data_IF_518407227607
#
_entry.id   IF_518407227607
#
_cell.length_a   1.000
_cell.length_b   1.000
_cell.length_c   1.000
_cell.angle_alpha   90.00
_cell.angle_beta   90.00
_cell.angle_gamma   90.00
#
_symmetry.space_group_name_H-M   'P 1'
#
loop_
_entity.id
_entity.type
_entity.pdbx_description
1 polymer ?
#
# COMPACT_ATOMS: atom_id res chain seq x y z
N UNK A 1 -22.10 1.95 9.56
CA UNK A 1 -20.79 0.69 9.22
C UNK A 1 -20.62 1.56 7.48
N UNK A 2 -21.67 1.79 6.37
CA UNK A 2 -20.79 1.97 5.27
C UNK A 2 -20.08 3.24 5.13
N UNK A 3 -19.79 3.91 5.81
CA UNK A 3 -19.57 5.04 5.69
C UNK A 3 -18.29 5.36 6.31
N UNK A 4 -17.69 4.64 7.40
CA UNK A 4 -16.80 4.14 7.88
C UNK A 4 -15.65 3.05 6.96
N UNK A 5 -16.44 2.50 6.23
CA UNK A 5 -15.61 1.49 5.57
C UNK A 5 -14.96 2.49 4.32
N UNK A 6 -15.62 3.45 4.14
CA UNK A 6 -14.98 4.25 2.86
C UNK A 6 -13.69 5.34 3.79
N UNK A 7 -14.00 5.51 4.62
CA UNK A 7 -12.80 6.44 5.56
C UNK A 7 -11.84 5.02 5.41
N UNK A 8 -11.99 4.35 5.95
CA UNK A 8 -10.95 2.96 6.27
C UNK A 8 -10.29 2.20 5.36
N UNK A 9 -11.04 2.60 3.45
CA UNK A 9 -10.37 2.61 2.90
C UNK A 9 -9.37 3.70 2.24
N UNK A 10 -10.01 4.83 2.58
CA UNK A 10 -9.25 6.34 2.59
C UNK A 10 -7.67 6.28 3.48
N UNK A 11 -7.67 5.63 4.36
CA UNK A 11 -6.85 5.39 5.53
C UNK A 11 -5.82 4.17 5.55
N UNK A 12 -6.24 3.52 4.65
CA UNK A 12 -5.54 2.32 4.01
C UNK A 12 -4.76 3.01 2.72
N UNK A 13 -5.09 3.97 1.79
CA UNK A 13 -4.12 4.21 0.81
C UNK A 13 -3.42 5.33 1.36
N UNK A 14 -3.53 6.37 2.75
CA UNK A 14 -2.71 7.40 2.94
C UNK A 14 -1.30 6.76 3.60
N UNK A 15 -1.33 5.43 4.50
CA UNK A 15 -0.42 4.40 5.32
C UNK A 15 0.43 3.80 3.97
N UNK A 16 0.12 3.79 2.90
CA UNK A 16 0.42 2.88 2.28
C UNK A 16 1.54 3.80 1.00
N UNK A 17 0.98 5.27 0.79
CA UNK A 17 1.83 6.59 0.37
C UNK A 17 2.43 6.76 1.34
N UNK A 18 2.66 6.88 2.73
CA UNK A 18 3.47 7.12 3.87
C UNK A 18 4.64 5.91 3.52
N UNK A 19 4.74 4.55 3.58
CA UNK A 19 5.27 3.69 3.12
C UNK A 19 6.19 4.15 2.62
N UNK A 20 5.78 4.13 0.97
CA UNK A 20 6.46 4.81 -0.07
C UNK A 20 7.22 5.54 0.17
N UNK A 21 7.38 6.37 0.55
CA UNK A 21 7.61 8.21 1.54
C UNK A 21 8.72 7.53 2.18
N UNK A 22 8.56 6.92 3.00
CA UNK A 22 9.64 6.38 4.05
C UNK A 22 10.53 5.88 3.80
N UNK A 23 10.40 4.62 2.53
CA UNK A 23 11.58 3.78 1.90
C UNK A 23 12.12 4.50 1.20
N UNK A 24 11.46 5.40 0.08
CA UNK A 24 12.45 6.24 -0.79
C UNK A 24 13.61 7.23 0.39
N UNK A 25 13.04 7.60 1.51
CA UNK A 25 14.10 8.97 2.51
C UNK A 25 15.02 7.55 3.19
N UNK A 26 14.74 6.82 3.07
CA UNK A 26 15.54 5.60 4.09
C UNK A 26 16.11 4.71 3.14
N UNK A 27 15.94 4.47 1.70
CA UNK A 27 16.34 3.82 0.68
C UNK A 27 18.28 3.38 1.10
N UNK A 28 18.80 4.20 1.28
CA UNK A 28 20.44 4.41 1.51
C UNK A 28 21.04 4.04 3.21
N UNK A 29 20.09 3.86 3.79
CA UNK A 29 20.33 3.93 5.02
C UNK A 29 20.48 2.18 5.07
N UNK A 30 21.67 1.48 5.73
CA UNK A 30 21.77 -0.12 5.26
C UNK A 30 21.05 -0.27 6.88
N UNK A 31 20.82 -0.05 7.44
CA UNK A 31 20.11 -0.47 8.89
C UNK A 31 18.28 -0.38 8.60
N UNK A 32 18.52 0.66 7.92
CA UNK A 32 16.52 1.05 7.18
C UNK A 32 16.28 -0.54 6.27
N UNK A 33 17.18 -0.77 5.70
CA UNK A 33 17.47 -1.89 4.41
C UNK A 33 17.41 -3.49 5.24
N UNK A 34 18.43 -3.52 5.94
CA UNK A 34 18.19 -5.12 6.32
C UNK A 34 17.08 -4.91 7.96
N UNK A 35 16.50 -3.88 8.91
CA UNK A 35 15.41 -4.14 9.46
C UNK A 35 14.30 -3.76 9.00
N UNK A 36 14.03 -2.89 8.07
CA UNK A 36 12.65 -2.38 8.25
C UNK A 36 11.90 -2.88 6.65
N UNK A 37 12.70 -2.54 5.82
CA UNK A 37 12.77 -2.46 4.42
C UNK A 37 11.70 -3.82 3.73
N UNK A 38 11.43 -5.27 4.47
CA UNK A 38 10.87 -6.24 4.11
C UNK A 38 9.54 -5.73 4.67
N UNK A 39 9.40 -5.20 6.08
CA UNK A 39 7.99 -4.83 6.20
C UNK A 39 7.19 -3.43 5.74
N UNK A 40 7.95 -2.56 5.64
CA UNK A 40 7.40 -1.51 4.48
C UNK A 40 7.06 -2.09 2.95
N UNK A 41 7.98 -2.85 2.59
CA UNK A 41 7.48 -3.28 1.02
C UNK A 41 5.83 -4.19 1.64
N UNK A 42 5.93 -5.07 2.72
CA UNK A 42 4.58 -5.93 2.59
C UNK A 42 3.68 -4.74 3.06
N UNK A 43 3.83 -3.94 3.58
CA UNK A 43 2.35 -2.66 3.64
C UNK A 43 1.69 -2.16 2.17
N UNK A 44 3.17 -1.62 1.72
CA UNK A 44 3.16 -1.22 0.33
C UNK A 44 1.83 -2.14 -0.58
N UNK A 45 2.47 -3.23 -0.41
CA UNK A 45 1.25 -4.45 -1.21
C UNK A 45 0.16 -4.89 -0.47
N UNK A 46 -0.02 -4.96 0.25
CA UNK A 46 -1.57 -5.35 1.40
C UNK A 46 -2.55 -4.16 1.70
N UNK A 47 -2.10 -3.17 1.66
CA UNK A 47 -2.61 -1.85 2.23
C UNK A 47 -3.66 -1.43 0.91
N UNK A 48 -3.00 -1.07 0.12
CA UNK A 48 -3.97 -1.12 -1.20
C UNK A 48 -5.04 -1.99 -1.58
N UNK A 49 -4.75 -3.29 -1.75
CA UNK A 49 -5.80 -4.45 -1.71
C UNK A 49 -6.68 -4.16 -0.96
N UNK A 50 -6.06 -4.38 0.53
CA UNK A 50 -7.09 -3.89 1.64
C UNK A 50 -8.08 -2.53 1.50
N UNK A 51 -7.38 -1.72 0.94
CA UNK A 51 -8.30 -0.37 0.21
C UNK A 51 -9.18 -0.89 -0.51
N UNK A 52 -9.26 -1.72 -1.60
CA UNK A 52 -10.20 -1.71 -2.81
C UNK A 52 -10.78 -2.67 -1.98
N UNK A 53 -10.52 -3.85 -1.54
CA UNK A 53 -11.40 -4.37 -0.80
C UNK A 53 -12.55 -3.35 0.29
N UNK A 54 -12.58 -2.62 1.22
CA UNK A 54 -13.03 -1.76 1.86
C UNK A 54 -13.79 -0.81 1.20
N UNK A 55 -13.38 -0.19 0.07
CA UNK A 55 -14.10 0.64 -0.82
C UNK A 55 -15.05 -0.31 -1.80
N UNK A 56 -14.74 -1.58 -1.74
CA UNK A 56 -15.75 -2.13 -2.52
C UNK A 56 -17.11 -1.95 -1.91
N UNK A 57 -17.16 -2.62 -0.23
CA UNK A 57 -18.27 -2.96 0.44
C UNK A 57 -18.83 -1.46 1.41
N UNK A 58 -17.92 -0.31 0.96
CA UNK A 58 -18.38 0.94 1.13
C UNK A 58 -19.70 1.53 0.53
N UNK A 59 -20.27 2.27 1.23
CA UNK A 59 -21.76 3.10 0.72
C UNK A 59 -21.24 3.56 -0.69
N UNK A 60 -22.76 2.92 -1.82
CA UNK A 60 -22.50 3.40 -2.74
C UNK A 60 -22.28 5.26 -3.06
N UNK A 61 -21.96 5.59 -4.01
CA UNK A 61 -21.79 7.40 -3.98
C UNK A 61 -20.33 7.04 -5.04
N UNK A 62 -19.75 8.44 -4.96
CA UNK A 62 -18.41 9.19 -5.93
C UNK A 62 -17.47 8.54 -4.76
N UNK A 63 -17.60 8.89 -3.67
CA UNK A 63 -16.61 8.49 -2.64
C UNK A 63 -15.90 6.81 -2.43
N UNK A 64 -16.91 6.11 -2.86
CA UNK A 64 -16.58 4.67 -2.94
C UNK A 64 -15.48 4.94 -4.15
N UNK A 65 -16.45 5.12 -5.42
CA UNK A 65 -15.38 4.90 -6.63
C UNK A 65 -14.10 5.60 -6.78
N UNK A 66 -13.83 6.87 -5.65
CA UNK A 66 -12.33 7.17 -5.88
C UNK A 66 -11.84 6.46 -4.89
N UNK A 67 -12.38 6.24 -3.60
CA UNK A 67 -11.54 5.34 -2.72
C UNK A 67 -10.71 4.05 -3.57
N UNK A 68 -12.20 3.56 -4.76
CA UNK A 68 -11.14 2.19 -5.25
C UNK A 68 -10.34 2.80 -6.21
N UNK A 69 -10.33 3.80 -6.81
CA UNK A 69 -9.49 4.19 -8.11
C UNK A 69 -8.26 4.59 -7.42
N UNK A 70 -8.24 5.53 -6.50
CA UNK A 70 -7.01 5.24 -5.84
C UNK A 70 -6.09 4.48 -5.04
N UNK A 71 -6.95 3.54 -4.80
CA UNK A 71 -6.08 2.15 -4.55
C UNK A 71 -5.75 1.40 -5.53
N UNK A 72 -6.34 1.42 -6.18
CA UNK A 72 -6.04 0.23 -7.55
C UNK A 72 -5.28 1.20 -8.05
N UNK A 73 -5.15 2.73 -8.43
CA UNK A 73 -3.83 3.52 -9.36
C UNK A 73 -2.67 2.98 -8.35
N UNK A 74 -2.53 2.96 -7.43
CA UNK A 74 -1.58 3.09 -6.32
C UNK A 74 -1.10 1.13 -6.47
N UNK A 75 -1.89 0.41 -6.21
CA UNK A 75 -1.25 -0.62 -6.42
C UNK A 75 -0.86 -1.17 -7.85
N UNK A 76 -0.94 -0.63 -8.75
CA UNK A 76 -0.60 -1.00 -10.12
C UNK A 76 0.67 -0.16 -10.78
N UNK A 77 0.57 0.90 -9.83
CA UNK A 77 1.69 1.93 -9.87
C UNK A 77 2.95 1.07 -8.96
N UNK A 78 3.00 0.91 -7.81
CA UNK A 78 3.63 0.49 -6.99
C UNK A 78 4.16 -0.96 -6.68
N UNK A 79 3.15 -1.68 -6.88
CA UNK A 79 2.85 -2.62 -6.45
C UNK A 79 4.27 -4.30 -7.25
N UNK A 80 4.19 -4.00 -8.75
CA UNK A 80 5.40 -4.42 -9.49
C UNK A 80 6.91 -4.19 -8.56
N UNK A 81 7.74 -3.21 -8.79
CA UNK A 81 8.63 -2.86 -7.89
C UNK A 81 8.91 -3.73 -6.48
N UNK A 82 7.40 -3.48 -5.58
CA UNK A 82 7.32 -3.98 -3.98
C UNK A 82 7.47 -5.45 -4.29
N UNK A 83 7.00 -5.61 -5.30
CA UNK A 83 7.30 -7.50 -5.41
C UNK A 83 8.63 -7.69 -5.75
N UNK A 84 8.94 -7.59 -6.76
CA UNK A 84 10.83 -7.45 -7.37
C UNK A 84 11.37 -7.44 -6.05
N UNK A 85 11.38 -6.28 -5.42
CA UNK A 85 11.97 -6.25 -3.83
C UNK A 85 12.00 -7.32 -2.94
N UNK A 86 10.81 -7.70 -2.73
CA UNK A 86 10.62 -8.84 -1.97
C UNK A 86 10.90 -9.76 -2.12
N UNK A 87 11.07 -10.18 -3.68
CA UNK A 87 11.34 -11.96 -4.10
C UNK A 87 13.14 -11.24 -4.00
N UNK A 88 13.94 -10.53 -4.42
CA UNK A 88 15.02 -10.69 -4.69
C UNK A 88 15.08 -10.84 -2.88
N UNK A 89 14.65 -10.14 -1.50
CA UNK A 89 15.12 -10.09 -0.46
C UNK A 89 15.03 -11.89 0.05
N UNK A 90 13.52 -12.30 -0.44
CA UNK A 90 13.44 -13.73 -0.03
C UNK A 90 14.43 -14.91 -0.54
N UNK A 91 14.56 -14.87 -2.45
CA UNK A 91 15.10 -15.57 -2.89
C UNK A 91 16.31 -15.23 -3.55
N UNK A 92 16.65 -14.05 -3.89
CA UNK A 92 18.10 -13.53 -4.20
C UNK A 92 19.61 -13.93 -3.62
N UNK A 93 19.11 -14.69 -2.66
CA UNK A 93 21.02 -15.31 -2.38
C UNK A 93 21.41 -16.33 -2.89
#
# INVERSE_FOLDING_TARGET
>A
MKKITVLLSYLCFSIAIIAVVIEYLFISSHFFYSHYFKYILMIELMLPILGIILGAFGKSGAQKIIAIILNSLYFILFSSLASFNLWILTFGK
#
